data_IF_369614271123
#
_entry.id   IF_369614271123
#
_cell.length_a   1.000
_cell.length_b   1.000
_cell.length_c   1.000
_cell.angle_alpha   90.00
_cell.angle_beta   90.00
_cell.angle_gamma   90.00
#
_symmetry.space_group_name_H-M   'P 1'
#
loop_
_entity.id
_entity.type
_entity.pdbx_description
1 polymer ?
#
# COMPACT_ATOMS: atom_id res chain seq x y z
N UNK A 1 -8.37 4.19 9.19
CA UNK A 1 -7.23 4.45 9.34
C UNK A 1 -6.48 4.39 8.44
N UNK A 2 -5.65 5.31 7.97
CA UNK A 2 -5.14 4.60 6.08
C UNK A 2 -4.24 3.67 6.58
N UNK A 3 -3.84 2.74 5.50
CA UNK A 3 -3.34 1.86 5.61
C UNK A 3 -2.16 1.23 4.48
N UNK A 4 -0.79 1.87 4.45
CA UNK A 4 0.06 1.43 3.60
C UNK A 4 0.25 0.32 3.17
N UNK A 5 0.53 -0.17 1.96
CA UNK A 5 1.01 -1.31 2.05
C UNK A 5 1.96 -1.92 1.02
N UNK A 6 3.21 -1.79 1.30
CA UNK A 6 4.32 -2.09 0.54
C UNK A 6 4.89 -3.33 0.36
N UNK A 7 5.13 -3.60 -1.20
CA UNK A 7 5.59 -5.25 -1.06
C UNK A 7 7.18 -4.92 -1.61
N UNK A 8 7.73 -6.32 -1.97
CA UNK A 8 8.63 -6.92 -2.96
C UNK A 8 8.75 -8.54 -2.88
N UNK A 9 8.07 -8.84 -4.05
CA UNK A 9 7.33 -10.10 -4.64
C UNK A 9 8.41 -10.18 -5.96
N UNK A 10 8.98 -11.29 -5.81
CA UNK A 10 9.96 -11.75 -6.70
C UNK A 10 9.05 -12.71 -8.18
N UNK A 11 7.90 -13.61 -7.25
CA UNK A 11 7.08 -13.97 -8.55
C UNK A 11 6.33 -12.92 -9.14
N UNK A 12 6.07 -12.80 -10.66
CA UNK A 12 4.96 -12.14 -11.48
C UNK A 12 3.72 -12.75 -10.96
N UNK A 13 3.27 -13.81 -10.93
CA UNK A 13 2.03 -14.33 -10.84
C UNK A 13 1.75 -14.23 -9.30
N UNK A 14 2.38 -14.10 -8.37
CA UNK A 14 2.42 -14.04 -7.04
C UNK A 14 1.87 -12.85 -7.02
N UNK A 15 2.74 -11.39 -7.27
CA UNK A 15 2.70 -9.85 -7.56
C UNK A 15 1.26 -9.50 -7.61
N UNK A 16 0.82 -10.20 -8.76
CA UNK A 16 -0.53 -10.18 -10.06
C UNK A 16 -1.43 -10.44 -8.84
N UNK A 17 -1.30 -11.74 -8.23
CA UNK A 17 -2.85 -11.77 -7.26
C UNK A 17 -2.97 -10.94 -6.17
N UNK A 18 -1.26 -10.82 -5.31
CA UNK A 18 -1.55 -9.95 -4.41
C UNK A 18 -2.20 -8.38 -4.58
N UNK A 19 -1.56 -8.05 -5.97
CA UNK A 19 -2.28 -6.76 -6.40
C UNK A 19 -3.91 -6.66 -6.45
N UNK A 20 -4.24 -7.66 -6.98
CA UNK A 20 -6.28 -7.98 -6.94
C UNK A 20 -6.81 -7.67 -5.66
N UNK A 21 -5.83 -8.60 -4.75
CA UNK A 21 -6.45 -8.73 -3.83
C UNK A 21 -6.61 -7.47 -3.12
N UNK A 22 -5.51 -6.71 -3.04
CA UNK A 22 -5.13 -5.22 -2.37
C UNK A 22 -6.22 -4.59 -2.77
N UNK A 23 -6.61 -4.52 -4.02
CA UNK A 23 -8.20 -3.79 -4.74
C UNK A 23 -9.79 -4.43 -4.20
N UNK A 24 -9.24 -5.47 -3.45
CA UNK A 24 -10.66 -6.08 -3.39
C UNK A 24 -10.50 -5.33 -2.12
N UNK A 25 -10.00 -5.19 -1.50
CA UNK A 25 -10.07 -4.30 -0.03
C UNK A 25 -10.11 -3.10 -0.11
N UNK A 26 -10.38 -2.49 -1.17
CA UNK A 26 -10.51 -1.34 -1.36
C UNK A 26 -9.23 -0.54 -1.67
N UNK A 27 -8.36 -0.80 -1.72
CA UNK A 27 -7.50 -0.24 -1.83
C UNK A 27 -6.38 0.36 -3.05
N UNK A 28 -5.75 1.56 -3.07
CA UNK A 28 -5.52 2.17 -4.31
C UNK A 28 -4.46 2.10 -4.61
N UNK A 29 -3.98 1.33 -5.91
CA UNK A 29 -2.21 1.78 -6.34
C UNK A 29 -1.58 2.86 -6.52
N UNK A 30 -0.69 3.12 -5.48
CA UNK A 30 0.23 4.55 -5.47
C UNK A 30 1.18 3.94 -6.58
N UNK A 31 2.16 3.14 -6.43
CA UNK A 31 3.51 2.85 -6.88
C UNK A 31 3.47 1.21 -7.30
N UNK A 32 4.20 0.85 -8.15
CA UNK A 32 3.93 -0.82 -8.71
C UNK A 32 4.19 -1.44 -7.62
N UNK A 33 4.82 -1.33 -6.70
CA UNK A 33 4.71 -2.32 -5.83
C UNK A 33 4.06 -1.48 -4.08
N UNK A 34 3.32 -0.59 -3.85
CA UNK A 34 2.82 -0.08 -2.67
C UNK A 34 1.18 0.29 -3.12
N UNK A 35 0.45 0.52 -2.07
CA UNK A 35 -0.59 0.58 -1.95
C UNK A 35 -1.13 1.03 -0.94
N UNK A 36 -2.56 2.53 -0.88
CA UNK A 36 -2.98 2.61 0.07
C UNK A 36 -4.36 2.69 0.41
N UNK A 37 -5.06 2.65 1.82
CA UNK A 37 -6.68 2.77 1.68
C UNK A 37 -6.48 2.68 2.99
N UNK A 38 -7.92 3.23 3.21
CA UNK A 38 -9.02 3.44 4.54
C UNK A 38 -9.06 1.88 5.22
N UNK A 39 -8.57 1.64 5.72
CA UNK A 39 -8.88 0.12 6.66
C UNK A 39 -9.15 0.39 8.31
N UNK A 40 -10.39 0.04 8.86
CA UNK A 40 -10.44 -0.25 9.87
C UNK A 40 -9.17 -1.61 10.81
N UNK A 41 -9.15 -1.49 12.41
CA UNK A 41 -8.56 -2.17 12.76
C UNK A 41 -8.59 -4.02 12.13
N UNK A 42 -10.49 -4.18 12.44
CA UNK A 42 -10.49 -5.31 12.14
C UNK A 42 -9.79 -6.06 10.67
N UNK A 43 -10.47 -5.42 9.52
CA UNK A 43 -10.35 -5.53 8.24
C UNK A 43 -8.82 -5.28 7.58
N UNK A 44 -7.79 -4.69 8.54
CA UNK A 44 -6.27 -4.85 8.51
C UNK A 44 -5.61 -5.85 8.84
N UNK A 45 -6.30 -6.33 10.55
CA UNK A 45 -5.90 -7.81 10.46
C UNK A 45 -6.35 -9.19 9.70
N UNK A 46 -7.56 -8.82 9.65
CA UNK A 46 -7.92 -10.19 8.16
C UNK A 46 -7.16 -9.91 6.91
N UNK A 47 -6.90 -9.19 6.68
CA UNK A 47 -5.84 -8.34 5.45
C UNK A 47 -4.25 -9.30 5.79
N UNK A 48 -3.51 -8.74 6.70
CA UNK A 48 -2.33 -9.22 7.11
C UNK A 48 -2.57 -10.99 7.27
N UNK A 49 -3.51 -11.27 7.54
CA UNK A 49 -3.56 -12.76 7.95
C UNK A 49 -3.98 -13.99 6.28
N UNK A 50 -4.21 -13.01 5.51
CA UNK A 50 -4.39 -13.23 4.10
C UNK A 50 -3.61 -13.21 3.70
N UNK A 51 -2.48 -12.37 3.60
CA UNK A 51 -1.16 -11.35 2.59
C UNK A 51 -0.28 -12.81 3.20
N UNK A 52 0.06 -13.32 4.20
CA UNK A 52 0.79 -14.61 4.00
C UNK A 52 0.72 -15.39 3.19
N UNK A 53 -0.15 -15.99 2.70
CA UNK A 53 -0.08 -16.62 1.42
C UNK A 53 0.42 -16.06 0.33
N UNK A 54 0.75 -15.16 0.63
CA UNK A 54 1.21 -14.51 -1.08
C UNK A 54 2.98 -14.39 -0.95
N UNK A 55 3.65 -15.00 0.19
CA UNK A 55 5.07 -15.14 0.26
C UNK A 55 5.27 -16.65 -0.66
N UNK A 56 6.06 -16.45 -1.90
CA UNK A 56 6.60 -17.49 -2.47
C UNK A 56 8.08 -18.02 -2.53
N UNK A 57 8.71 -16.59 -2.52
CA UNK A 57 10.31 -16.71 -2.26
C UNK A 57 10.77 -16.65 -0.95
N UNK A 58 12.01 -16.68 -0.69
CA UNK A 58 13.22 -16.59 0.00
C UNK A 58 13.33 -14.79 0.57
N UNK A 59 12.99 -13.95 -0.61
CA UNK A 59 13.09 -12.89 -0.28
C UNK A 59 12.22 -11.86 -0.40
N UNK A 60 10.97 -12.78 -0.63
CA UNK A 60 10.03 -12.05 -0.37
C UNK A 60 9.43 -11.17 0.65
N UNK A 61 8.44 -9.95 0.58
CA UNK A 61 8.49 -9.11 1.73
C UNK A 61 7.37 -8.68 1.71
N UNK A 62 6.19 -8.32 2.52
CA UNK A 62 5.32 -7.39 2.65
C UNK A 62 5.09 -6.54 3.91
N UNK A 63 4.94 -5.40 3.67
CA UNK A 63 4.70 -4.38 5.30
C UNK A 63 3.52 -3.41 4.79
N UNK A 64 2.50 -3.89 5.92
CA UNK A 64 1.20 -3.28 6.35
C UNK A 64 1.29 -2.57 7.33
N UNK A 65 1.66 -1.24 7.19
CA UNK A 65 1.97 0.14 7.99
C UNK A 65 0.72 0.65 8.07
N UNK A 66 -0.14 0.66 9.51
CA UNK A 66 -0.86 2.10 9.96
C UNK A 66 -0.35 3.44 9.84
N UNK A 67 -1.06 4.02 9.28
CA UNK A 67 -0.86 5.53 9.90
C UNK A 67 -1.61 6.44 9.98
N UNK A 68 -1.36 7.11 10.69
CA UNK A 68 -2.34 7.87 11.73
C UNK A 68 -2.10 9.31 10.99
N UNK A 69 -3.38 9.77 10.84
CA UNK A 69 -3.76 11.23 10.07
C UNK A 69 -2.69 11.93 10.70
N UNK A 70 -1.82 12.45 11.35
CA UNK A 70 -1.07 13.63 11.82
C UNK A 70 -0.09 12.76 10.85
N UNK A 71 0.61 11.60 10.73
CA UNK A 71 1.71 11.09 10.52
C UNK A 71 1.27 11.15 8.46
N UNK A 72 0.22 11.19 8.08
CA UNK A 72 -0.43 10.66 6.59
C UNK A 72 -0.56 12.13 6.05
N UNK A 73 -0.39 13.42 6.78
CA UNK A 73 -0.42 14.16 6.78
C UNK A 73 1.01 14.86 6.18
N UNK A 74 2.07 14.31 6.64
CA UNK A 74 3.17 14.61 6.65
C UNK A 74 4.39 14.12 5.58
N UNK A 75 3.49 13.96 5.15
CA UNK A 75 4.19 12.78 3.51
C UNK A 75 4.60 13.83 2.42
N UNK A 76 5.46 13.07 1.85
CA UNK A 76 6.24 14.33 0.78
C UNK A 76 6.50 13.20 -0.27
N UNK A 77 6.25 13.80 -1.18
CA UNK A 77 6.41 12.74 -2.84
C UNK A 77 7.22 13.48 -3.32
N UNK A 78 8.16 12.54 -3.86
CA UNK A 78 9.13 13.15 -5.04
C UNK A 78 9.04 11.97 -6.00
N UNK A 79 8.61 13.09 -7.58
CA UNK A 79 8.42 11.97 -8.68
C UNK A 79 8.62 13.20 -9.50
N UNK A 80 9.49 12.43 -10.73
CA UNK A 80 9.35 12.94 -12.27
C UNK A 80 8.10 13.01 -12.97
N UNK A 81 7.01 12.54 -12.63
CA UNK A 81 5.64 12.37 -13.05
C UNK A 81 4.93 12.72 -12.26
N UNK A 82 3.55 12.65 -12.02
CA UNK A 82 2.40 13.15 -11.75
C UNK A 82 1.79 11.60 -11.15
N UNK A 83 1.46 11.45 -9.62
CA UNK A 83 1.31 10.57 -8.96
C UNK A 83 0.08 10.79 -7.82
N UNK A 84 -0.48 9.63 -7.66
CA UNK A 84 -1.87 9.67 -6.96
C UNK A 84 -0.92 10.10 -5.47
N UNK A 85 -1.84 11.27 -4.66
CA UNK A 85 -1.32 11.32 -3.12
C UNK A 85 -1.50 10.76 -2.22
N UNK A 86 -0.95 10.51 -0.97
CA UNK A 86 -1.12 9.52 0.12
C UNK A 86 -2.45 10.00 0.58
N UNK A 87 -2.69 11.04 1.06
CA UNK A 87 -4.09 11.51 1.46
C UNK A 87 -4.10 12.72 0.46
N UNK A 88 -5.60 12.94 -0.11
CA UNK A 88 -5.94 14.24 -0.20
C UNK A 88 -5.35 15.82 0.30
N UNK A 89 -4.31 16.69 -0.45
CA UNK A 89 -4.54 17.61 0.82
C UNK A 89 -4.12 18.96 -0.86
N UNK A 90 -4.59 20.12 -0.73
CA UNK A 90 -4.29 20.84 -1.48
C UNK A 90 -3.15 21.49 -1.77
N UNK A 91 -1.88 20.87 -1.48
CA UNK A 91 -0.69 21.30 -1.44
C UNK A 91 0.24 20.10 -1.31
N UNK A 92 0.25 19.54 -2.89
CA UNK A 92 1.73 18.57 -3.33
C UNK A 92 2.48 19.61 -4.09
N UNK A 93 3.47 19.82 -3.49
CA UNK A 93 4.81 20.32 -3.70
C UNK A 93 5.23 19.95 -4.91
N UNK A 94 4.87 19.52 -6.17
CA UNK A 94 5.70 18.92 -6.89
C UNK A 94 7.01 20.42 -6.83
N UNK A 95 8.21 19.28 -6.62
CA UNK A 95 9.81 20.12 -6.59
C UNK A 95 10.49 19.27 -8.05
#
# INVERSE_FOLDING_TARGET
MLTLVIYDISSDEIRTKLANRLFDYGLQRIQYSAFKGELNAHDREVLVKELSNFLGGERDSIYVIPLCEHCSRLCRILSSKPVPPLVEVEKVKLI
#
